data_IF_010116525739
#
_entry.id   IF_010116525739
#
_cell.length_a   1.000
_cell.length_b   1.000
_cell.length_c   1.000
_cell.angle_alpha   90.00
_cell.angle_beta   90.00
_cell.angle_gamma   90.00
#
_symmetry.space_group_name_H-M   'P 1'
#
loop_
_entity.id
_entity.type
_entity.pdbx_description
1 polymer ?
#
# COMPACT_ATOMS: atom_id res chain seq x y z
N UNK A 1 7.87 -33.71 -12.31
CA UNK A 1 8.36 -32.87 -11.00
C UNK A 1 7.37 -31.23 -11.09
N UNK A 2 7.05 -31.39 -9.80
CA UNK A 2 6.06 -31.07 -9.49
C UNK A 2 5.83 -29.37 -8.73
N UNK A 3 6.99 -29.11 -7.99
CA UNK A 3 7.42 -27.98 -7.17
C UNK A 3 6.48 -26.43 -8.17
N UNK A 4 5.89 -25.93 -7.56
CA UNK A 4 4.61 -24.82 -8.03
C UNK A 4 3.64 -25.39 -8.62
N UNK A 5 3.04 -26.36 -8.67
CA UNK A 5 2.31 -27.03 -9.46
C UNK A 5 1.15 -27.68 -8.31
N UNK A 6 -0.44 -27.62 -8.89
CA UNK A 6 -1.13 -28.38 -8.45
C UNK A 6 -0.99 -29.91 -9.11
N UNK A 7 -1.61 -30.79 -8.01
CA UNK A 7 -0.97 -32.16 -8.82
C UNK A 7 -2.09 -32.96 -8.33
N UNK A 8 -2.16 -34.17 -8.64
CA UNK A 8 -3.35 -35.44 -7.74
C UNK A 8 -1.96 -36.32 -7.16
N UNK A 9 -2.42 -36.49 -5.85
CA UNK A 9 -1.30 -37.75 -5.41
C UNK A 9 -1.87 -38.27 -4.30
N UNK A 10 -1.35 -40.05 -4.38
CA UNK A 10 -2.05 -40.27 -3.12
C UNK A 10 -1.24 -40.36 -1.96
N UNK A 11 -2.17 -40.83 -1.08
CA UNK A 11 -2.09 -41.08 0.30
C UNK A 11 -1.49 -42.20 1.13
N UNK A 12 -0.14 -42.40 0.88
CA UNK A 12 0.87 -43.32 0.96
C UNK A 12 1.00 -43.88 2.42
N UNK A 13 1.29 -42.85 3.19
CA UNK A 13 1.26 -43.08 4.54
C UNK A 13 0.92 -41.76 5.58
N UNK A 14 0.80 -42.16 6.81
CA UNK A 14 0.21 -41.36 8.05
C UNK A 14 0.11 -41.96 9.01
N UNK A 15 0.94 -40.73 10.13
CA UNK A 15 1.11 -41.36 11.51
C UNK A 15 0.20 -40.57 12.42
N UNK A 16 -0.16 -40.30 13.49
CA UNK A 16 -0.59 -39.54 14.50
C UNK A 16 -0.61 -38.07 14.43
N UNK A 17 0.39 -37.74 13.50
CA UNK A 17 1.01 -35.70 13.21
C UNK A 17 0.56 -35.46 12.24
N UNK A 18 0.94 -36.55 11.11
CA UNK A 18 1.58 -35.68 9.71
C UNK A 18 0.65 -37.26 8.19
N UNK A 19 0.37 -36.97 7.81
CA UNK A 19 -0.23 -37.57 6.88
C UNK A 19 0.80 -37.53 5.58
N UNK A 20 1.25 -38.27 4.58
CA UNK A 20 2.18 -38.05 3.34
C UNK A 20 1.42 -38.60 1.61
N UNK A 21 1.56 -38.04 1.24
CA UNK A 21 1.33 -37.75 -0.28
C UNK A 21 1.97 -38.23 -1.30
N UNK A 22 1.95 -39.53 -1.99
CA UNK A 22 3.02 -39.57 -3.06
C UNK A 22 3.05 -39.11 -4.75
N UNK A 23 3.69 -38.62 -4.99
CA UNK A 23 3.21 -38.67 -6.94
C UNK A 23 4.48 -38.69 -7.68
N UNK A 24 4.61 -39.57 -8.96
CA UNK A 24 5.72 -40.05 -9.29
C UNK A 24 7.10 -40.04 -8.66
N UNK A 25 7.06 -41.29 -7.35
CA UNK A 25 8.21 -41.25 -6.59
C UNK A 25 8.53 -40.60 -5.74
N UNK A 26 7.83 -39.13 -6.00
CA UNK A 26 8.12 -38.45 -4.51
C UNK A 26 7.36 -38.39 -3.52
N UNK A 27 8.04 -38.23 -2.35
CA UNK A 27 6.74 -38.09 -1.15
C UNK A 27 6.69 -36.45 -0.63
N UNK A 28 5.97 -36.58 -0.38
CA UNK A 28 5.38 -35.09 0.03
C UNK A 28 4.67 -34.74 1.55
N UNK A 29 4.60 -34.04 2.29
CA UNK A 29 4.13 -33.94 3.88
C UNK A 29 2.74 -33.31 3.51
N UNK A 30 1.90 -33.69 4.14
CA UNK A 30 0.34 -32.81 3.70
C UNK A 30 0.45 -31.83 4.81
N UNK A 31 -0.04 -30.38 4.22
CA UNK A 31 -0.09 -29.32 5.41
C UNK A 31 -1.49 -28.95 5.41
N UNK A 32 -1.87 -29.42 6.18
CA UNK A 32 -3.21 -28.97 6.44
C UNK A 32 -4.03 -29.75 8.13
N UNK A 33 -4.37 -28.58 8.71
CA UNK A 33 -5.25 -28.92 9.84
C UNK A 33 -5.85 -30.10 9.94
N UNK A 34 -6.70 -30.44 9.31
CA UNK A 34 -7.57 -31.73 8.68
C UNK A 34 -6.76 -33.16 7.99
N UNK A 35 -5.10 -33.10 7.86
CA UNK A 35 -4.83 -33.94 7.42
C UNK A 35 -4.72 -35.34 7.55
N UNK A 36 -5.00 -35.43 9.22
CA UNK A 36 -5.05 -36.98 10.09
C UNK A 36 -6.70 -37.07 9.10
N UNK A 37 -7.43 -36.98 9.06
CA UNK A 37 -9.00 -37.34 8.34
C UNK A 37 -9.01 -38.01 6.68
N UNK A 38 -7.43 -37.81 6.17
CA UNK A 38 -6.78 -38.74 5.19
C UNK A 38 -7.14 -40.15 5.07
N UNK A 39 -7.66 -40.70 4.27
CA UNK A 39 -7.97 -42.08 4.43
C UNK A 39 -6.64 -42.86 3.49
N UNK A 40 -5.83 -43.89 3.95
CA UNK A 40 -4.30 -44.49 2.86
C UNK A 40 -5.02 -45.08 1.61
N UNK A 41 -4.25 -44.61 0.08
CA UNK A 41 -4.54 -45.42 -0.85
C UNK A 41 -5.82 -44.31 -1.07
N UNK A 42 -5.97 -42.89 -0.98
CA UNK A 42 -6.89 -41.95 -1.57
C UNK A 42 -6.19 -41.44 -2.21
N UNK A 43 -6.80 -40.82 -3.28
CA UNK A 43 -5.98 -40.02 -4.13
C UNK A 43 -6.55 -38.38 -4.24
N UNK A 44 -6.07 -37.39 -3.72
CA UNK A 44 -6.16 -36.08 -3.65
C UNK A 44 -5.46 -35.12 -4.24
N UNK A 45 -6.31 -33.87 -4.60
CA UNK A 45 -5.53 -32.78 -5.36
C UNK A 45 -5.10 -31.60 -4.47
N UNK A 46 -3.85 -31.46 -4.45
CA UNK A 46 -3.32 -30.40 -4.08
C UNK A 46 -2.15 -29.41 -4.77
N UNK A 47 -1.60 -28.38 -3.77
CA UNK A 47 -0.56 -28.03 -4.18
C UNK A 47 0.92 -28.02 -3.65
N UNK A 48 1.65 -28.89 -4.68
CA UNK A 48 3.11 -28.94 -4.23
C UNK A 48 4.03 -28.01 -4.40
N UNK A 49 4.94 -27.85 -3.18
CA UNK A 49 6.23 -26.91 -3.32
C UNK A 49 7.33 -27.39 -2.22
N UNK A 50 8.34 -26.96 -2.10
CA UNK A 50 9.56 -27.14 -1.07
C UNK A 50 9.54 -25.79 -0.20
N UNK A 51 9.70 -26.30 1.05
CA UNK A 51 9.44 -25.18 2.35
C UNK A 51 11.24 -24.35 2.26
N UNK A 52 11.79 -23.64 3.01
CA UNK A 52 12.65 -23.41 3.32
C UNK A 52 13.96 -24.17 3.87
N UNK A 53 13.41 -24.85 4.28
CA UNK A 53 14.42 -26.32 4.85
C UNK A 53 14.22 -27.32 4.01
N UNK A 54 14.11 -26.97 2.94
CA UNK A 54 14.13 -28.23 1.35
C UNK A 54 12.90 -29.46 1.60
N UNK A 55 12.19 -29.42 2.13
CA UNK A 55 11.09 -29.97 2.51
C UNK A 55 9.94 -30.32 1.27
N UNK A 56 9.39 -31.59 1.27
CA UNK A 56 8.46 -31.62 -0.02
C UNK A 56 7.14 -31.39 0.73
N UNK A 57 6.22 -30.31 0.95
CA UNK A 57 4.90 -29.95 0.91
C UNK A 57 3.99 -29.84 0.07
N UNK A 58 2.49 -30.62 0.27
CA UNK A 58 1.50 -30.92 -0.61
C UNK A 58 0.06 -30.12 0.47
N UNK A 59 -0.11 -28.79 0.14
CA UNK A 59 -0.53 -27.95 0.79
C UNK A 59 -2.38 -28.35 0.01
N UNK A 60 -3.49 -28.88 0.86
CA UNK A 60 -4.87 -29.04 0.39
C UNK A 60 -5.20 -27.76 0.40
N UNK A 61 -4.90 -26.95 0.40
CA UNK A 61 -5.86 -25.39 0.26
C UNK A 61 -4.73 -25.08 -0.88
N UNK A 62 -5.52 -24.80 -1.96
CA UNK A 62 -4.37 -24.07 -3.26
C UNK A 62 -4.52 -23.07 -2.92
N UNK A 63 -3.12 -22.27 -3.08
CA UNK A 63 -2.80 -20.82 -2.66
C UNK A 63 -3.08 -20.14 -4.02
N UNK A 64 -3.88 -18.35 -3.36
CA UNK A 64 -3.66 -17.75 -4.50
C UNK A 64 -2.47 -17.49 -5.65
N UNK A 65 -1.54 -16.99 -5.06
CA UNK A 65 -0.52 -16.83 -5.83
C UNK A 65 0.01 -18.31 -6.20
N UNK A 66 0.17 -18.62 -6.95
CA UNK A 66 1.06 -19.85 -7.38
C UNK A 66 1.66 -19.61 -9.29
N UNK A 67 2.29 -20.30 -9.98
CA UNK A 67 2.76 -20.55 -11.23
C UNK A 67 1.39 -19.93 -11.85
N UNK A 68 1.75 -18.70 -12.66
CA UNK A 68 0.61 -18.24 -13.51
C UNK A 68 -0.53 -17.79 -12.95
N UNK A 69 -0.49 -17.80 -11.31
CA UNK A 69 -1.88 -17.10 -10.64
C UNK A 69 -1.36 -16.13 -10.08
N UNK A 70 -1.41 -14.95 -10.58
CA UNK A 70 -0.87 -13.33 -9.47
C UNK A 70 -1.93 -13.22 -8.09
N UNK A 71 -1.36 -12.82 -7.27
CA UNK A 71 -1.80 -12.70 -6.03
C UNK A 71 -0.87 -11.33 -5.13
N UNK A 72 -1.40 -10.50 -3.95
CA UNK A 72 -0.63 -9.63 -3.79
C UNK A 72 -0.08 -10.31 -2.31
N UNK A 73 0.94 -9.97 -2.07
CA UNK A 73 1.96 -10.27 -1.16
C UNK A 73 2.37 -9.29 0.00
N UNK A 74 2.48 -9.67 1.06
CA UNK A 74 2.86 -8.39 2.10
C UNK A 74 4.53 -8.23 1.73
N UNK A 75 6.05 -7.30 1.92
CA UNK A 75 7.03 -7.46 1.97
C UNK A 75 7.39 -7.76 3.54
N UNK A 76 7.82 -8.76 4.27
CA UNK A 76 8.51 -8.92 5.12
C UNK A 76 10.01 -8.97 5.46
N UNK A 77 10.52 -8.65 4.47
CA UNK A 77 12.24 -8.54 4.96
C UNK A 77 13.23 -8.10 3.35
N UNK A 78 13.94 -7.06 3.75
CA UNK A 78 14.83 -6.71 2.38
C UNK A 78 16.30 -6.75 2.56
N UNK A 79 16.60 -7.81 1.72
CA UNK A 79 17.95 -8.27 2.37
C UNK A 79 19.20 -7.71 0.44
N UNK A 80 20.03 -6.75 0.42
CA UNK A 80 20.18 -5.52 -0.78
C UNK A 80 20.94 -6.77 -1.47
N UNK A 81 21.35 -7.83 -0.88
CA UNK A 81 22.61 -8.72 -1.62
C UNK A 81 21.42 -9.76 -2.63
N UNK A 82 19.92 -9.97 -2.44
CA UNK A 82 19.48 -11.08 -2.90
C UNK A 82 18.14 -10.43 -3.78
N UNK A 83 17.23 -9.69 -2.49
CA UNK A 83 16.23 -8.95 -3.08
C UNK A 83 14.96 -8.44 -2.23
N UNK A 84 13.79 -9.03 -1.99
CA UNK A 84 12.93 -8.69 -0.72
C UNK A 84 12.12 -10.30 -0.54
N UNK A 85 11.65 -10.16 0.54
CA UNK A 85 11.24 -11.39 0.89
C UNK A 85 9.68 -10.93 1.11
N UNK A 86 9.08 -12.02 0.34
CA UNK A 86 7.23 -11.65 0.11
C UNK A 86 6.58 -12.62 1.21
N UNK A 87 5.94 -12.22 1.89
CA UNK A 87 4.47 -13.16 1.98
C UNK A 87 3.56 -13.28 1.21
N UNK A 88 3.65 -14.51 0.67
CA UNK A 88 2.07 -14.80 0.28
C UNK A 88 1.07 -15.76 0.94
N UNK A 89 0.97 -16.02 2.19
CA UNK A 89 0.18 -17.21 2.92
C UNK A 89 0.59 -18.54 2.64
N UNK A 90 1.34 -18.90 2.28
CA UNK A 90 2.20 -19.84 1.48
C UNK A 90 2.83 -20.71 3.60
N UNK A 91 2.19 -21.51 3.21
CA UNK A 91 2.76 -22.54 4.87
C UNK A 91 4.32 -22.35 5.06
N UNK A 92 5.38 -22.12 6.54
CA UNK A 92 6.84 -22.07 6.12
C UNK A 92 7.53 -21.77 4.86
N UNK A 93 6.77 -20.59 4.42
CA UNK A 93 7.72 -20.16 2.80
C UNK A 93 6.86 -18.69 2.30
N UNK A 94 7.95 -17.74 2.06
CA UNK A 94 8.08 -17.03 1.97
C UNK A 94 8.42 -16.82 0.62
N UNK A 95 8.08 -16.07 -0.50
CA UNK A 95 9.02 -15.87 -1.84
C UNK A 95 9.88 -14.68 -1.73
N UNK A 96 10.87 -15.46 -2.68
CA UNK A 96 12.25 -14.34 -2.92
C UNK A 96 11.72 -13.23 -4.12
N UNK A 97 11.89 -12.06 -4.11
CA UNK A 97 11.49 -11.15 -5.45
C UNK A 97 13.39 -10.88 -6.02
N UNK A 98 14.01 -11.35 -6.39
CA UNK A 98 14.98 -11.58 -7.24
C UNK A 98 15.46 -9.70 -6.90
N UNK A 99 16.96 -9.32 -6.72
CA UNK A 99 17.16 -7.98 -7.07
C UNK A 99 17.53 -7.11 -8.27
N UNK A 100 17.46 -8.37 -9.44
CA UNK A 100 17.73 -8.12 -10.67
C UNK A 100 16.17 -7.86 -11.30
N UNK A 101 15.40 -7.77 -10.78
CA UNK A 101 13.89 -7.53 -10.85
C UNK A 101 13.39 -6.64 -10.07
N UNK A 102 14.08 -6.25 -9.22
CA UNK A 102 13.83 -4.81 -8.59
C UNK A 102 14.22 -3.24 -8.97
N UNK A 103 14.25 -1.72 -8.95
CA UNK A 103 14.56 -1.29 -9.24
C UNK A 103 16.07 -0.44 -9.36
N UNK A 104 16.77 -0.18 -10.19
CA UNK A 104 18.44 -0.10 -9.92
C UNK A 104 18.46 0.66 -8.83
N UNK A 105 17.50 2.10 -8.51
CA UNK A 105 17.67 2.84 -7.77
C UNK A 105 17.28 2.29 -6.43
N UNK A 106 18.32 2.03 -5.46
CA UNK A 106 17.49 1.38 -4.32
C UNK A 106 17.19 2.21 -3.15
N UNK A 107 16.72 3.23 -3.20
CA UNK A 107 15.57 4.19 -2.30
C UNK A 107 14.07 3.82 -3.15
N UNK A 108 13.75 3.30 -4.21
CA UNK A 108 12.90 2.84 -4.90
C UNK A 108 12.34 1.48 -4.53
N UNK A 109 13.49 0.56 -3.90
CA UNK A 109 13.07 -0.51 -3.30
C UNK A 109 12.11 -0.42 -2.12
N UNK A 110 11.00 -1.44 -2.51
CA UNK A 110 10.21 -1.80 -1.20
C UNK A 110 10.95 -2.23 0.43
N UNK A 111 9.75 -1.28 1.17
CA UNK A 111 10.25 -2.11 2.29
C UNK A 111 9.15 -2.69 3.14
N UNK A 112 9.75 -3.11 4.31
CA UNK A 112 8.49 -4.17 5.63
C UNK A 112 7.39 -3.60 5.17
N UNK A 113 6.42 -4.06 5.03
CA UNK A 113 4.97 -3.77 4.78
C UNK A 113 4.28 -2.99 3.86
N UNK A 114 5.10 -2.94 2.70
CA UNK A 114 4.86 -2.46 1.41
C UNK A 114 4.15 -3.89 0.99
N UNK A 115 3.13 -3.79 -0.31
CA UNK A 115 2.36 -4.69 -0.84
C UNK A 115 2.80 -5.26 -2.52
N UNK A 116 3.23 -6.26 -2.62
CA UNK A 116 3.87 -5.85 -4.24
C UNK A 116 2.77 -7.22 -4.90
N UNK A 117 2.27 -7.09 -6.13
CA UNK A 117 1.47 -7.97 -6.86
C UNK A 117 2.07 -9.15 -7.73
N UNK A 118 2.19 -10.25 -7.32
CA UNK A 118 3.06 -10.87 -8.00
C UNK A 118 2.54 -12.55 -8.14
N UNK A 119 3.33 -12.86 -9.10
CA UNK A 119 2.83 -15.29 -9.31
C UNK A 119 4.71 -15.44 -9.25
N UNK A 120 4.78 -16.87 -8.82
CA UNK A 120 5.78 -17.60 -8.86
C UNK A 120 6.51 -18.19 -10.28
N UNK A 121 7.38 -17.58 -10.04
CA UNK A 121 8.54 -18.88 -11.65
C UNK A 121 9.46 -19.52 -10.49
N UNK A 122 9.74 -20.95 -11.52
CA UNK A 122 10.35 -21.81 -10.95
C UNK A 122 11.76 -22.21 -11.85
N UNK A 123 13.06 -21.94 -11.09
CA UNK A 123 14.32 -21.51 -12.22
C UNK A 123 14.67 -23.62 -12.30
N UNK A 124 15.78 -23.73 -13.15
CA UNK A 124 16.03 -24.40 -13.67
C UNK A 124 16.71 -25.88 -12.56
N UNK A 125 16.84 -25.30 -11.39
CA UNK A 125 17.97 -25.52 -9.73
C UNK A 125 16.29 -25.69 -8.94
N UNK A 126 15.17 -25.57 -9.59
CA UNK A 126 14.17 -25.76 -8.71
C UNK A 126 13.40 -24.89 -7.52
N UNK A 127 14.26 -24.05 -7.68
CA UNK A 127 13.93 -22.92 -6.58
C UNK A 127 12.92 -22.40 -6.94
N UNK A 128 11.85 -21.98 -6.24
CA UNK A 128 10.80 -20.94 -6.28
C UNK A 128 11.29 -19.48 -6.24
N UNK A 129 10.74 -18.61 -7.05
CA UNK A 129 11.13 -17.26 -6.86
C UNK A 129 9.57 -16.10 -7.23
N UNK A 130 9.56 -15.19 -6.55
CA UNK A 130 8.43 -14.07 -7.13
C UNK A 130 8.71 -13.48 -8.33
N UNK A 131 8.15 -13.23 -8.73
CA UNK A 131 7.86 -12.56 -10.12
C UNK A 131 6.74 -11.06 -10.06
N UNK A 132 7.54 -10.30 -10.30
CA UNK A 132 6.51 -8.65 -10.18
C UNK A 132 5.51 -9.03 -11.52
N UNK A 133 3.93 -8.45 -11.38
CA UNK A 133 3.41 -8.23 -12.23
C UNK A 133 3.90 -7.03 -12.98
N UNK A 134 3.55 -6.70 -14.29
CA UNK A 134 3.75 -6.44 -15.43
C UNK A 134 2.84 -4.94 -15.47
N UNK A 135 3.15 -4.09 -16.23
CA UNK A 135 2.01 -3.26 -16.41
C UNK A 135 0.39 -3.44 -16.89
N UNK A 136 0.78 -4.23 -17.76
CA UNK A 136 -0.44 -5.02 -18.81
C UNK A 136 -1.39 -5.94 -17.91
N UNK A 137 -0.42 -6.84 -17.16
CA UNK A 137 -1.01 -7.35 -15.48
C UNK A 137 -2.23 -6.98 -15.17
N UNK A 138 -1.50 -5.50 -14.29
CA UNK A 138 -2.57 -4.47 -13.75
C UNK A 138 -3.63 -3.98 -14.75
N UNK A 139 -3.43 -3.62 -15.89
CA UNK A 139 -4.42 -3.13 -16.49
C UNK A 139 -5.39 -4.70 -16.99
N UNK A 140 -5.21 -5.41 -16.91
CA UNK A 140 -5.93 -6.57 -17.48
C UNK A 140 -6.99 -6.45 -15.94
N UNK A 141 -6.83 -6.48 -15.49
CA UNK A 141 -7.71 -6.52 -14.02
C UNK A 141 -8.11 -5.41 -13.46
N UNK A 142 -7.96 -4.42 -14.22
CA UNK A 142 -8.25 -2.63 -13.99
C UNK A 142 -9.59 -2.17 -14.60
N UNK A 143 -10.61 -1.57 -14.21
CA UNK A 143 -11.57 -0.81 -14.52
C UNK A 143 -11.35 0.08 -15.16
N UNK A 144 -12.16 0.80 -16.63
CA UNK A 144 -11.79 1.87 -17.14
C UNK A 144 -12.42 3.33 -15.83
N UNK A 145 -11.44 3.92 -15.65
CA UNK A 145 -11.88 5.23 -14.91
C UNK A 145 -13.24 6.05 -15.84
N UNK A 146 -13.60 7.05 -14.79
CA UNK A 146 -15.40 7.63 -15.42
C UNK A 146 -15.11 8.88 -14.57
N UNK A 147 -15.37 9.73 -15.22
CA UNK A 147 -15.24 11.23 -15.08
C UNK A 147 -15.42 11.59 -13.90
N UNK A 148 -16.24 11.14 -13.28
CA UNK A 148 -17.18 11.24 -11.91
C UNK A 148 -16.71 10.91 -10.54
N UNK A 149 -15.19 10.85 -10.73
CA UNK A 149 -14.15 10.30 -9.56
C UNK A 149 -13.75 11.67 -9.41
N UNK A 150 -13.75 12.82 -9.93
CA UNK A 150 -12.98 13.64 -9.89
C UNK A 150 -13.34 14.40 -8.32
N UNK A 151 -11.53 14.76 -7.81
CA UNK A 151 -11.41 15.43 -6.70
C UNK A 151 -11.80 14.30 -5.14
N UNK A 152 -12.02 13.15 -5.72
CA UNK A 152 -12.13 12.11 -4.70
C UNK A 152 -11.09 11.83 -4.25
N UNK A 153 -10.92 11.25 -2.88
CA UNK A 153 -9.29 10.83 -2.38
C UNK A 153 -9.39 9.74 -2.88
N UNK A 154 -8.32 8.55 -2.99
CA UNK A 154 -8.29 7.67 -3.47
C UNK A 154 -6.93 7.00 -2.95
N UNK A 155 -6.95 5.61 -2.39
CA UNK A 155 -5.33 4.60 -2.02
C UNK A 155 -4.97 3.65 -2.78
N UNK A 156 -3.82 3.21 -2.85
CA UNK A 156 -2.95 2.49 -3.98
C UNK A 156 -1.86 1.60 -3.81
N UNK A 157 -1.23 0.74 -4.29
CA UNK A 157 0.45 0.24 -4.03
C UNK A 157 1.01 1.08 -5.46
N UNK A 158 2.12 1.56 -4.91
CA UNK A 158 2.83 1.82 -6.25
C UNK A 158 3.61 0.22 -7.21
N UNK A 159 3.68 0.34 -8.43
CA UNK A 159 4.05 -0.86 -9.08
C UNK A 159 5.03 -0.40 -10.22
N UNK A 160 5.07 0.69 -11.03
CA UNK A 160 5.93 1.20 -11.91
C UNK A 160 6.59 2.71 -11.71
N UNK A 161 7.65 2.87 -11.75
CA UNK A 161 8.25 4.22 -11.35
C UNK A 161 8.64 4.18 -13.07
N UNK A 162 8.71 5.30 -13.68
CA UNK A 162 8.92 5.46 -14.51
C UNK A 162 9.27 7.62 -14.30
N UNK A 163 10.35 8.22 -15.41
CA UNK A 163 10.66 9.26 -15.58
C UNK A 163 9.46 9.90 -16.04
N UNK A 164 8.76 10.06 -16.56
CA UNK A 164 7.21 10.60 -16.78
C UNK A 164 6.74 10.78 -15.43
N UNK A 165 6.22 9.43 -14.64
CA UNK A 165 5.58 9.51 -13.28
C UNK A 165 5.55 8.04 -12.66
N UNK A 166 5.03 8.04 -11.77
CA UNK A 166 4.30 7.04 -10.73
C UNK A 166 3.28 5.69 -11.11
N UNK A 167 3.38 5.03 -11.62
CA UNK A 167 1.89 4.49 -11.86
C UNK A 167 1.10 3.80 -10.78
N UNK A 168 0.47 3.38 -9.88
CA UNK A 168 0.41 2.42 -8.79
C UNK A 168 -1.79 2.04 -9.10
N UNK A 169 -1.82 1.02 -8.52
CA UNK A 169 -3.24 0.44 -8.72
C UNK A 169 -3.81 0.78 -7.44
N UNK A 170 -5.02 0.99 -7.11
CA UNK A 170 -5.86 2.11 -6.73
C UNK A 170 -7.16 0.75 -5.89
N UNK A 171 -7.28 0.42 -4.64
CA UNK A 171 -8.36 -0.43 -3.90
C UNK A 171 -9.40 -1.07 -4.32
N UNK A 172 -9.75 0.57 -5.33
CA UNK A 172 -10.93 0.40 -6.20
C UNK A 172 -10.76 -0.25 -7.45
N UNK A 173 -9.68 -1.14 -8.06
CA UNK A 173 -9.49 -1.73 -9.00
C UNK A 173 -9.45 -0.69 -10.35
N UNK A 174 -8.47 0.33 -10.31
CA UNK A 174 -8.64 1.12 -11.15
C UNK A 174 -6.75 1.22 -11.00
N UNK A 175 -6.00 1.51 -12.03
CA UNK A 175 -4.79 2.26 -12.68
C UNK A 175 -4.33 3.94 -12.57
N UNK A 176 -3.95 4.82 -11.47
CA UNK A 176 -3.86 5.61 -11.40
C UNK A 176 -2.19 6.12 -11.51
N UNK A 177 -2.08 7.08 -12.03
CA UNK A 177 -0.89 7.98 -12.43
C UNK A 177 -0.36 9.42 -11.61
N UNK A 178 0.49 9.26 -11.17
CA UNK A 178 1.24 10.52 -10.61
C UNK A 178 2.16 11.62 -11.45
N UNK A 179 1.92 12.50 -11.80
CA UNK A 179 2.67 13.17 -12.70
C UNK A 179 4.02 13.70 -11.48
N UNK A 180 5.16 13.97 -12.14
CA UNK A 180 6.26 14.54 -10.94
C UNK A 180 6.07 15.79 -9.97
N UNK A 181 5.52 16.74 -11.01
CA UNK A 181 5.00 17.88 -10.27
C UNK A 181 4.00 17.61 -9.49
N UNK A 182 3.11 16.45 -9.40
CA UNK A 182 2.32 16.25 -8.32
C UNK A 182 2.63 15.23 -6.87
N UNK A 183 3.64 15.53 -6.72
CA UNK A 183 4.18 14.93 -5.22
C UNK A 183 5.85 15.25 -4.98
N UNK A 184 5.69 15.54 -3.92
CA UNK A 184 6.87 16.02 -3.27
C UNK A 184 8.15 14.72 -3.31
N UNK A 185 7.82 13.87 -3.68
CA UNK A 185 8.86 12.57 -3.46
C UNK A 185 8.53 11.43 -4.41
N UNK A 186 9.10 10.52 -4.64
CA UNK A 186 9.16 9.85 -5.61
C UNK A 186 8.44 8.56 -5.07
N UNK A 187 7.31 8.36 -5.17
CA UNK A 187 7.04 6.60 -4.47
C UNK A 187 7.72 5.64 -4.75
N UNK A 188 8.31 4.70 -4.07
CA UNK A 188 8.93 3.37 -4.01
C UNK A 188 8.30 1.89 -4.25
N UNK A 189 8.64 1.45 -5.09
CA UNK A 189 7.63 -0.25 -5.90
C UNK A 189 7.38 -0.72 -4.15
N UNK A 190 5.60 -0.86 -4.24
CA UNK A 190 4.67 -1.25 -3.35
C UNK A 190 4.36 -0.21 -2.10
N UNK A 191 4.54 0.76 -2.63
CA UNK A 191 4.34 1.76 -1.28
C UNK A 191 3.09 2.14 -1.18
N UNK A 192 2.00 1.89 -0.54
CA UNK A 192 1.05 2.38 -0.32
C UNK A 192 0.92 3.52 -0.13
N UNK A 193 -0.29 4.43 -1.05
CA UNK A 193 0.15 5.86 -1.85
C UNK A 193 -1.45 6.60 -1.54
N UNK A 194 -1.42 7.37 -0.79
CA UNK A 194 -2.69 8.33 -0.63
C UNK A 194 -2.68 9.78 -1.68
N UNK A 195 -3.73 9.88 -2.40
CA UNK A 195 -3.87 11.12 -3.32
C UNK A 195 -5.50 11.14 -3.75
N UNK A 196 -5.37 12.45 -4.45
CA UNK A 196 -6.69 12.74 -5.15
C UNK A 196 -6.70 12.79 -6.35
N UNK A 197 -7.99 12.39 -7.35
CA UNK A 197 -7.92 12.27 -8.50
C UNK A 197 -8.08 13.62 -8.77
N UNK A 198 -7.62 14.04 -9.88
CA UNK A 198 -7.56 15.56 -10.81
C UNK A 198 -7.26 15.43 -12.24
N UNK A 199 -7.51 14.40 -12.38
CA UNK A 199 -8.16 14.13 -14.04
C UNK A 199 -8.22 12.70 -14.37
N UNK A 200 -8.84 12.89 -15.38
CA UNK A 200 -8.53 11.42 -16.25
C UNK A 200 -8.01 11.66 -17.52
N UNK A 201 -7.34 10.50 -18.10
CA UNK A 201 -6.45 10.36 -19.55
C UNK A 201 -7.71 9.61 -20.35
N UNK A 202 -7.43 9.39 -21.79
CA UNK A 202 -8.16 8.99 -22.29
C UNK A 202 -8.19 7.18 -22.75
N UNK A 203 -7.11 7.00 -21.69
CA UNK A 203 -7.23 5.58 -21.99
C UNK A 203 -8.01 4.55 -20.36
N UNK A 204 -8.25 5.83 -19.66
CA UNK A 204 -9.63 5.39 -18.33
C UNK A 204 -8.10 5.69 -16.93
N UNK A 205 -7.32 5.95 -17.21
CA UNK A 205 -6.10 6.00 -16.46
C UNK A 205 -6.38 7.62 -15.61
N UNK A 206 -6.61 7.61 -13.85
CA UNK A 206 -6.75 8.45 -13.26
C UNK A 206 -5.44 9.04 -13.26
N UNK A 207 -5.66 10.49 -13.26
CA UNK A 207 -4.36 11.57 -13.04
C UNK A 207 -4.89 11.61 -11.50
N UNK A 208 -3.64 11.77 -10.85
CA UNK A 208 -3.91 11.83 -9.24
C UNK A 208 -2.76 12.94 -8.61
N UNK A 209 -2.91 13.27 -7.26
CA UNK A 209 -2.32 14.16 -7.18
C UNK A 209 -2.04 14.07 -5.41
N UNK A 210 -0.79 13.46 -4.94
CA UNK A 210 -0.19 13.25 -3.99
C UNK A 210 -0.13 15.13 -3.07
N UNK A 211 -0.30 15.98 -3.72
CA UNK A 211 -0.44 17.50 -2.91
C UNK A 211 -1.96 17.69 -2.20
N UNK A 212 -1.06 18.51 -1.37
CA UNK A 212 -2.56 18.82 -0.69
C UNK A 212 -3.23 19.87 -1.11
N UNK A 213 -4.21 20.01 -0.86
CA UNK A 213 -4.90 20.74 -1.97
C UNK A 213 -5.05 21.98 -1.58
N UNK A 214 -5.10 23.11 -3.21
CA UNK A 214 -4.37 24.33 -2.37
C UNK A 214 -5.22 25.18 -1.47
N UNK A 215 -6.65 24.93 -0.84
CA UNK A 215 -7.21 25.38 0.14
C UNK A 215 -6.69 24.46 1.74
N UNK A 216 -5.94 23.73 1.75
CA UNK A 216 -5.64 23.17 2.93
C UNK A 216 -4.01 23.75 3.11
N UNK A 217 -3.38 23.87 2.00
CA UNK A 217 -2.03 24.73 1.97
C UNK A 217 -3.14 26.00 3.21
N UNK A 218 -2.17 26.28 4.21
CA UNK A 218 -2.09 27.54 4.98
C UNK A 218 -1.25 28.52 4.27
N UNK A 219 -1.95 29.78 3.94
CA UNK A 219 -1.10 31.17 3.67
C UNK A 219 -0.08 31.71 4.66
N UNK A 220 0.66 32.07 4.37
CA UNK A 220 2.05 32.33 5.92
C UNK A 220 1.23 33.48 6.61
N UNK A 221 0.38 33.63 6.70
CA UNK A 221 -0.95 34.78 7.26
C UNK A 221 -1.33 33.69 8.40
N UNK A 222 -1.98 31.92 8.05
CA UNK A 222 -2.76 31.11 8.87
C UNK A 222 -1.86 30.26 9.30
N UNK A 223 -0.46 30.36 8.74
CA UNK A 223 0.28 29.62 9.28
C UNK A 223 0.97 30.16 10.54
N UNK A 224 1.41 31.48 10.57
CA UNK A 224 1.66 32.08 11.94
C UNK A 224 0.23 32.08 12.81
N UNK A 225 -1.01 32.31 12.35
CA UNK A 225 -1.64 32.61 13.04
C UNK A 225 -1.91 30.85 14.38
N UNK A 226 -1.70 30.04 13.33
CA UNK A 226 -1.90 28.68 14.24
C UNK A 226 -0.48 28.14 14.93
N UNK A 227 0.59 28.65 14.74
CA UNK A 227 1.87 28.52 15.93
C UNK A 227 1.85 29.79 16.77
N UNK A 228 1.04 31.07 16.32
CA UNK A 228 0.75 31.61 17.72
C UNK A 228 0.04 31.09 18.69
N UNK A 229 -1.03 30.31 18.02
CA UNK A 229 -2.07 29.68 18.93
C UNK A 229 -1.26 28.64 19.55
N UNK A 230 -0.61 27.76 19.05
CA UNK A 230 0.46 26.89 19.73
C UNK A 230 0.73 26.81 20.88
N UNK A 231 1.51 28.38 20.76
CA UNK A 231 2.47 28.92 21.82
C UNK A 231 1.92 29.72 22.78
N UNK A 232 0.52 29.68 22.61
CA UNK A 232 -0.12 30.71 23.32
C UNK A 232 -1.38 29.83 24.51
N UNK A 233 -1.28 30.53 26.34
CA UNK A 233 -1.60 29.62 26.96
C UNK A 233 -3.12 29.30 27.02
N UNK A 234 -3.27 27.92 27.20
CA UNK A 234 -4.20 27.21 26.75
C UNK A 234 -4.99 27.16 25.35
N UNK A 235 -3.59 27.16 24.33
CA UNK A 235 -3.89 27.19 22.83
C UNK A 235 -4.99 28.25 22.39
N UNK A 236 -5.19 29.49 22.81
CA UNK A 236 -6.06 30.12 22.49
C UNK A 236 -5.54 31.60 22.71
N UNK A 237 -6.30 32.81 21.88
CA UNK A 237 -5.82 34.18 22.09
C UNK A 237 -7.22 34.87 22.28
N UNK A 238 -7.04 36.10 22.82
CA UNK A 238 -8.46 36.97 22.86
C UNK A 238 -9.01 37.86 21.65
N UNK A 239 -8.45 36.91 20.68
CA UNK A 239 -8.89 37.87 19.22
C UNK A 239 -9.96 37.15 18.70
N UNK A 240 -10.34 37.76 17.86
CA UNK A 240 -11.60 37.37 17.11
C UNK A 240 -11.58 38.37 15.50
N UNK A 241 -13.15 37.64 15.07
CA UNK A 241 -13.14 38.44 13.61
C UNK A 241 -13.63 39.79 13.86
N UNK A 242 -14.41 40.87 15.07
CA UNK A 242 -15.08 41.75 15.02
C UNK A 242 -13.80 42.51 16.52
N UNK A 243 -12.24 41.67 16.67
CA UNK A 243 -11.43 42.78 17.32
C UNK A 243 -11.04 44.11 16.54
N UNK A 244 -10.69 45.01 17.08
CA UNK A 244 -10.43 46.30 16.74
C UNK A 244 -8.60 45.81 15.88
N UNK A 245 -8.77 46.44 14.80
CA UNK A 245 -8.13 46.43 13.69
C UNK A 245 -6.93 47.26 14.33
N UNK A 246 -6.20 48.07 14.86
CA UNK A 246 -5.12 48.23 15.29
C UNK A 246 -4.52 47.38 16.25
N UNK A 247 -5.70 46.94 17.23
CA UNK A 247 -5.05 45.64 18.18
C UNK A 247 -4.50 44.12 17.38
N UNK A 248 -5.38 44.21 16.32
CA UNK A 248 -4.84 43.23 15.26
C UNK A 248 -3.49 43.80 14.90
N UNK A 249 -3.25 44.65 14.09
CA UNK A 249 -2.04 45.31 13.62
C UNK A 249 -1.12 44.94 14.48
N UNK A 250 -1.47 45.57 15.63
CA UNK A 250 -0.03 45.61 16.93
C UNK A 250 0.33 44.26 17.24
N UNK A 251 -0.22 43.25 17.38
CA UNK A 251 -0.22 42.15 18.22
C UNK A 251 0.32 40.96 16.80
N UNK A 252 -0.05 41.15 15.67
CA UNK A 252 0.08 40.28 14.35
C UNK A 252 0.86 40.55 13.52
N UNK A 253 1.23 42.20 13.79
CA UNK A 253 1.93 42.84 12.29
C UNK A 253 1.08 42.59 10.97
N UNK A 254 -0.47 41.94 11.34
CA UNK A 254 -1.00 42.49 9.32
C UNK A 254 -2.26 43.05 9.82
N UNK A 255 -2.85 43.00 8.46
CA UNK A 255 -4.49 43.90 8.72
C UNK A 255 -5.53 43.12 8.95
N UNK A 256 -6.48 43.90 9.52
CA UNK A 256 -7.87 43.15 9.68
C UNK A 256 -8.36 42.06 8.65
N UNK A 257 -8.12 42.80 7.36
CA UNK A 257 -8.55 42.13 6.48
C UNK A 257 -8.04 40.58 6.24
N UNK A 258 -6.13 40.76 6.93
CA UNK A 258 -5.34 39.41 6.36
C UNK A 258 -5.75 38.25 7.70
N UNK A 259 -6.16 38.80 8.76
CA UNK A 259 -6.53 38.05 9.94
C UNK A 259 -7.74 37.70 9.73
N UNK A 260 -8.98 37.98 9.34
CA UNK A 260 -9.94 37.52 9.21
C UNK A 260 -9.99 36.21 7.89
N UNK A 261 -9.41 36.88 6.36
CA UNK A 261 -8.85 35.41 5.66
C UNK A 261 -8.40 34.90 6.40
N UNK A 262 -7.09 34.73 6.97
CA UNK A 262 -6.48 33.14 7.86
C UNK A 262 -7.25 33.10 8.83
N UNK A 263 -7.98 33.63 9.68
CA UNK A 263 -8.94 32.59 10.32
C UNK A 263 -9.75 31.72 9.83
N UNK A 264 -10.41 32.31 8.57
CA UNK A 264 -11.53 32.11 7.62
C UNK A 264 -10.73 30.53 7.15
N UNK A 265 -9.97 30.51 6.55
CA UNK A 265 -9.23 29.16 7.06
C UNK A 265 -9.10 28.10 7.76
N UNK A 266 -8.72 29.04 8.65
CA UNK A 266 -8.40 27.67 9.97
C UNK A 266 -9.62 27.03 10.22
N UNK A 267 -10.64 27.78 10.24
CA UNK A 267 -12.17 27.63 11.11
C UNK A 267 -12.74 26.73 9.22
N UNK A 268 -12.41 26.91 8.19
CA UNK A 268 -12.85 25.62 7.24
C UNK A 268 -12.13 24.59 7.06
N UNK A 269 -10.76 24.85 7.69
CA UNK A 269 -9.77 23.39 8.05
C UNK A 269 -10.05 23.19 8.71
N UNK A 270 -11.39 23.49 10.35
CA UNK A 270 -11.57 23.02 11.48
C UNK A 270 -10.35 22.82 12.37
N UNK A 271 -8.96 23.61 12.30
CA UNK A 271 -8.17 23.66 12.99
C UNK A 271 -8.29 25.05 14.66
N UNK A 272 -8.91 25.45 14.14
CA UNK A 272 -9.75 26.26 15.22
C UNK A 272 -11.22 26.55 15.27
N UNK A 273 -11.77 26.71 16.75
CA UNK A 273 -12.90 27.80 17.02
C UNK A 273 -12.74 28.63 16.90
N UNK A 274 -13.72 29.43 17.00
CA UNK A 274 -13.81 31.56 17.20
C UNK A 274 -15.17 31.39 18.04
N UNK A 275 -15.21 32.11 19.33
CA UNK A 275 -15.92 32.71 20.49
C UNK A 275 -16.08 34.24 20.02
N UNK A 276 -16.70 34.89 20.59
CA UNK A 276 -16.93 36.03 21.44
C UNK A 276 -15.62 36.28 22.23
N UNK A 277 -15.17 35.26 22.81
CA UNK A 277 -13.46 35.55 24.18
C UNK A 277 -12.69 35.37 23.14
N UNK A 278 -12.62 34.99 21.87
CA UNK A 278 -11.30 34.63 21.29
C UNK A 278 -11.24 33.64 20.57
N UNK A 279 -9.95 33.06 19.63
CA UNK A 279 -9.86 32.27 18.78
C UNK A 279 -9.38 31.03 19.56
N UNK A 280 -9.65 29.74 19.89
CA UNK A 280 -8.89 28.66 20.14
C UNK A 280 -9.12 27.37 19.29
N UNK A 281 -7.49 26.89 19.36
CA UNK A 281 -6.74 25.19 18.47
C UNK A 281 -8.02 24.28 19.14
N UNK A 282 -8.42 23.63 17.88
CA UNK A 282 -9.35 22.23 18.39
C UNK A 282 -7.71 21.17 18.53
N UNK A 283 -8.05 20.48 19.48
CA UNK A 283 -6.98 19.39 19.81
C UNK A 283 -6.58 18.86 18.43
N UNK A 284 -4.94 18.94 18.03
CA UNK A 284 -4.65 17.64 17.10
C UNK A 284 -4.98 16.13 17.80
N UNK A 285 -6.25 15.92 17.90
CA UNK A 285 -6.51 14.37 17.81
C UNK A 285 -7.36 13.71 16.47
N UNK A 286 -7.17 12.98 15.30
CA UNK A 286 -8.51 12.82 14.32
C UNK A 286 -7.48 12.95 13.09
N UNK A 287 -6.82 13.61 12.33
CA UNK A 287 -6.57 13.67 11.26
C UNK A 287 -5.06 12.50 10.38
N UNK A 288 -4.58 12.36 11.42
CA UNK A 288 -3.46 10.88 11.04
C UNK A 288 -3.61 9.91 11.27
N UNK A 289 -4.63 9.16 11.14
CA UNK A 289 -5.28 7.85 10.89
C UNK A 289 -6.53 7.77 10.51
N UNK A 290 -6.34 7.75 8.86
CA UNK A 290 -7.43 7.24 8.23
C UNK A 290 -6.76 6.59 7.07
#
# INVERSE_FOLDING_TARGET
>A
MNTGKVITGMVTDKNNKVTFVQNNGITYQVVSENSIDLTLGQTIEGFAYTDKEGNQLFSLEIPEVRVGNFGWGEVIEVKRSLGVFVNVNWENKDLVISLDDLPNEGHLWPKKGDRLYVTVSVDEQERMWGKLAEEEDFYAISRTGQKEFHNQDVSGHAFKMKKSGTYFYMEDNYVGFIHPSEREREPRLGELVNGRIIGLREDGVYYVSMMPRAHEVLDDDAAMLLEVLRRSPNHKFEYHDKSDPQSIKDHFGISKGQFKRAIGRLLKQKLVEQDTTGTKLLEENQFDKS
#
